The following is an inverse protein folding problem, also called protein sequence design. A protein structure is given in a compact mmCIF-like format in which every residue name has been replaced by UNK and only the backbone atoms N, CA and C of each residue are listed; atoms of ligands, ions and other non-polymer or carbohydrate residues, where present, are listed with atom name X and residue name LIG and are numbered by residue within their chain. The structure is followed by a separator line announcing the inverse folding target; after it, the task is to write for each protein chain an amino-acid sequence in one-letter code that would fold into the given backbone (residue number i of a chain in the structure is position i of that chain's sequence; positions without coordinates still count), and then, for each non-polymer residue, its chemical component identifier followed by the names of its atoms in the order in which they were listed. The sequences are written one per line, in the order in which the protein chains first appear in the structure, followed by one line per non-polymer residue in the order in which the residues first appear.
data_IF_784038928537
#
_entry.id   IF_784038928537
#
_cell.length_a   1.000
_cell.length_b   1.000
_cell.length_c   1.000
_cell.angle_alpha   90.00
_cell.angle_beta   90.00
_cell.angle_gamma   90.00
#
_symmetry.space_group_name_H-M   'P 1'
#
loop_
_entity.id
_entity.type
_entity.pdbx_description
1 polymer ?
#
# COMPACT_ATOMS: atom_id res chain seq x y z
N UNK A 1 19.12 0.83 -2.08
CA UNK A 1 18.63 0.02 -1.65
C UNK A 1 18.76 -1.81 -1.98
N UNK A 2 18.57 -2.67 -1.03
CA UNK A 2 18.60 -4.17 -1.56
C UNK A 2 17.39 -4.17 -2.47
N UNK A 3 18.02 -4.91 -3.86
CA UNK A 3 16.86 -5.33 -4.61
C UNK A 3 15.99 -6.50 -3.68
N UNK A 4 15.28 -6.78 -3.85
CA UNK A 4 14.50 -7.71 -2.92
C UNK A 4 14.72 -9.09 -4.43
N UNK A 5 15.87 -10.39 -3.80
CA UNK A 5 15.59 -11.41 -4.12
C UNK A 5 14.55 -11.69 -4.44
N UNK A 6 13.82 -12.46 -5.14
CA UNK A 6 12.86 -13.01 -4.98
C UNK A 6 13.29 -15.02 -4.89
N UNK A 7 14.38 -15.21 -4.77
CA UNK A 7 15.14 -16.54 -5.01
C UNK A 7 15.30 -16.49 -3.15
N UNK A 8 15.19 -15.60 -2.61
CA UNK A 8 15.48 -15.73 -1.01
C UNK A 8 14.11 -15.99 -0.27
N UNK A 9 13.42 -16.64 -1.30
CA UNK A 9 12.03 -16.83 -0.53
C UNK A 9 11.92 -18.60 -0.66
N UNK A 10 12.63 -19.10 0.02
CA UNK A 10 12.36 -20.67 0.32
C UNK A 10 10.86 -20.68 1.09
N UNK A 11 9.89 -21.17 0.88
CA UNK A 11 8.48 -21.43 1.23
C UNK A 11 7.58 -20.25 2.46
N UNK A 12 6.79 -19.78 1.62
CA UNK A 12 5.80 -19.08 2.09
C UNK A 12 5.40 -18.20 0.85
N UNK A 13 3.92 -17.59 2.07
CA UNK A 13 3.38 -16.42 1.08
C UNK A 13 3.65 -15.69 0.65
N UNK A 14 3.85 -15.09 -0.61
CA UNK A 14 4.18 -13.77 -0.57
C UNK A 14 3.17 -12.56 -0.73
N UNK A 15 2.70 -11.57 -0.21
CA UNK A 15 1.60 -10.73 -0.17
C UNK A 15 2.49 -9.32 -0.67
N UNK A 16 1.55 -8.72 -1.63
CA UNK A 16 1.66 -6.91 -1.85
C UNK A 16 0.52 -6.36 -2.09
N UNK A 17 0.84 -5.26 -1.48
CA UNK A 17 0.04 -3.98 -1.60
C UNK A 17 0.85 -2.65 -1.88
N UNK A 18 -0.20 -1.95 -2.68
CA UNK A 18 0.40 -0.50 -2.98
C UNK A 18 -0.44 0.76 -2.34
N UNK A 19 0.09 1.92 -2.16
CA UNK A 19 -0.53 2.98 -1.92
C UNK A 19 0.74 3.98 -1.73
N UNK A 20 -0.12 5.51 -1.91
CA UNK A 20 0.42 6.39 -1.51
C UNK A 20 1.27 6.50 -0.40
N UNK A 21 0.52 6.40 0.54
CA UNK A 21 0.93 6.32 2.19
C UNK A 21 1.19 8.30 2.76
N UNK A 22 0.62 8.69 2.01
CA UNK A 22 0.80 10.39 2.58
C UNK A 22 -0.03 10.58 3.78
N UNK A 23 0.75 11.75 4.42
CA UNK A 23 0.62 11.53 5.99
C UNK A 23 -0.66 10.08 6.68
N UNK A 24 0.76 9.46 6.85
CA UNK A 24 0.53 8.23 7.89
C UNK A 24 -0.39 8.41 8.79
N UNK A 25 -1.33 7.29 8.66
CA UNK A 25 -2.32 7.52 9.95
C UNK A 25 -2.53 5.99 10.49
N UNK A 26 -3.54 6.27 11.41
CA UNK A 26 -3.99 4.18 11.72
C UNK A 26 -4.74 3.77 10.74
N UNK A 27 -5.62 4.20 9.51
CA UNK A 27 -6.07 3.86 8.62
C UNK A 27 -5.22 2.69 7.68
N UNK A 28 -3.69 3.90 7.20
CA UNK A 28 -2.20 3.24 6.80
C UNK A 28 -2.15 2.09 7.66
N UNK A 29 -2.05 1.92 8.99
CA UNK A 29 -1.87 0.61 9.70
C UNK A 29 -2.45 -0.26 9.77
N UNK A 30 -3.37 -0.29 9.86
CA UNK A 30 -4.76 -0.83 9.96
C UNK A 30 -4.71 -1.79 8.73
N UNK A 31 -4.25 -1.35 7.15
CA UNK A 31 -4.38 -1.99 6.39
C UNK A 31 -3.27 -2.85 6.31
N UNK A 32 -1.91 -2.22 6.32
CA UNK A 32 -0.98 -3.02 6.44
C UNK A 32 -0.62 -3.94 7.42
N UNK A 33 -1.58 -3.98 8.50
CA UNK A 33 -1.13 -5.48 9.58
C UNK A 33 -2.39 -6.46 9.47
N UNK A 34 -3.34 -5.90 8.37
CA UNK A 34 -4.62 -7.07 8.02
C UNK A 34 -3.97 -7.38 6.56
N UNK A 35 -3.01 -6.45 5.83
CA UNK A 35 -2.35 -7.67 4.73
C UNK A 35 -1.22 -8.23 5.25
N UNK A 36 -0.26 -8.53 6.15
CA UNK A 36 0.61 -9.02 6.98
C UNK A 36 -0.14 -10.27 8.03
N UNK A 37 -1.21 -10.23 7.83
CA UNK A 37 -2.05 -10.87 8.53
C UNK A 37 -2.50 -12.06 7.46
N UNK A 38 -2.31 -11.91 6.46
CA UNK A 38 -2.83 -12.60 5.62
C UNK A 38 -1.56 -13.41 4.41
N UNK A 39 -0.61 -13.16 4.89
CA UNK A 39 0.75 -14.04 4.50
C UNK A 39 1.88 -13.94 5.06
N UNK A 40 3.23 -14.44 4.97
CA UNK A 40 3.93 -14.59 5.18
C UNK A 40 5.26 -13.45 5.31
N UNK A 41 5.24 -13.03 4.36
CA UNK A 41 5.97 -12.19 4.10
C UNK A 41 5.04 -10.72 3.33
N UNK A 42 4.81 -9.42 3.75
CA UNK A 42 4.79 -8.53 3.05
C UNK A 42 5.64 -7.72 2.47
N UNK A 43 5.43 -7.32 1.42
CA UNK A 43 5.93 -6.44 0.47
C UNK A 43 4.90 -5.60 0.18
N UNK A 44 5.45 -3.73 0.30
CA UNK A 44 4.64 -2.82 0.13
C UNK A 44 5.27 -1.88 -0.80
N UNK A 45 4.47 -1.88 -1.87
CA UNK A 45 5.07 -0.77 -2.50
C UNK A 45 4.14 0.75 -2.72
N UNK A 46 5.28 1.92 -2.40
CA UNK A 46 5.31 3.05 -2.51
C UNK A 46 5.03 3.71 -3.62
N UNK A 47 4.19 4.38 -4.30
CA UNK A 47 3.91 5.77 -5.48
C UNK A 47 4.79 6.42 -5.31
N UNK A 48 5.53 6.85 -6.06
CA UNK A 48 6.50 7.99 -6.05
C UNK A 48 5.69 8.82 -6.34
N UNK A 49 6.28 10.10 -6.32
CA UNK A 49 5.16 11.68 -6.21
C UNK A 49 5.23 11.45 -7.29
N UNK A 50 5.63 11.74 -9.13
CA UNK A 50 4.62 11.98 -10.21
C UNK A 50 3.77 10.86 -9.99
N UNK A 51 3.61 9.91 -10.46
CA UNK A 51 2.38 8.49 -9.96
C UNK A 51 1.87 8.64 -9.15
N UNK A 52 1.97 9.09 -7.62
CA UNK A 52 0.94 9.18 -7.22
C UNK A 52 -0.09 10.55 -7.40
N UNK A 53 0.76 11.93 -7.69
CA UNK A 53 -0.13 13.11 -8.32
C UNK A 53 -0.46 12.68 -9.57
N UNK A 54 -0.41 11.86 -10.25
CA UNK A 54 -0.85 11.71 -11.86
C UNK A 54 -2.22 10.96 -11.54
N UNK A 55 -2.25 10.15 -10.26
CA UNK A 55 -3.51 9.36 -9.80
C UNK A 55 -4.34 9.88 -9.06
N UNK A 56 -4.27 10.86 -7.99
CA UNK A 56 -4.89 11.74 -6.97
C UNK A 56 -5.35 13.27 -7.85
N UNK A 57 -4.21 14.13 -8.70
CA UNK A 57 -4.51 14.97 -9.51
C UNK A 57 -3.90 16.40 -8.12
N UNK A 58 -3.07 16.14 -7.41
CA UNK A 58 -2.03 16.38 -6.57
C UNK A 58 -0.96 15.78 -5.99
N UNK A 59 0.37 16.65 -5.79
CA UNK A 59 1.37 15.71 -5.43
C UNK A 59 1.10 15.47 -3.52
N UNK A 60 2.04 14.17 -3.33
CA UNK A 60 1.78 14.01 -1.66
C UNK A 60 2.65 15.07 -1.45
N UNK A 61 2.22 15.62 0.19
CA UNK A 61 2.60 16.03 1.47
C UNK A 61 4.11 16.27 1.65
N UNK A 62 4.23 14.53 1.94
CA UNK A 62 4.93 14.38 2.32
C UNK A 62 6.60 13.42 1.32
N UNK A 63 7.17 13.68 0.74
CA UNK A 63 8.11 12.95 -0.30
C UNK A 63 8.12 11.58 -0.11
N UNK A 64 7.87 10.76 -1.48
CA UNK A 64 7.80 9.49 -1.91
C UNK A 64 8.78 8.83 -0.72
N UNK A 65 10.62 9.34 -0.33
CA UNK A 65 11.55 8.72 0.54
C UNK A 65 11.30 8.40 1.57
N UNK A 66 10.81 9.90 2.63
CA UNK A 66 9.91 10.24 3.28
C UNK A 66 9.01 8.98 3.62
N UNK A 67 7.87 8.91 3.07
CA UNK A 67 6.54 7.97 2.83
C UNK A 67 7.15 6.27 3.09
N UNK A 68 8.17 5.64 2.30
CA UNK A 68 9.07 4.79 2.29
C UNK A 68 9.68 4.51 3.60
N UNK A 69 10.15 5.75 4.43
CA UNK A 69 11.09 4.92 5.37
C UNK A 69 10.12 4.94 6.51
N UNK A 70 8.72 5.09 6.62
CA UNK A 70 7.85 5.44 7.68
C UNK A 70 6.96 4.25 7.31
N UNK A 71 6.64 3.51 6.47
CA UNK A 71 6.21 1.91 6.15
C UNK A 71 6.96 1.15 6.05
N UNK A 72 8.68 1.09 6.17
CA UNK A 72 9.54 0.36 5.97
C UNK A 72 9.27 0.18 7.83
N UNK A 73 9.69 1.07 8.69
CA UNK A 73 9.17 0.83 10.16
C UNK A 73 7.79 0.50 10.56
N UNK A 74 7.09 0.02 10.07
CA UNK A 74 5.66 -0.56 10.00
C UNK A 74 6.02 -2.16 10.60
N UNK A 75 5.55 -2.73 11.62
CA UNK A 75 5.43 -4.70 12.02
C UNK A 75 5.33 -4.90 11.14
N UNK A 76 5.58 -6.23 10.36
CA UNK A 76 4.71 -6.89 9.95
C UNK A 76 5.26 -6.49 8.18
N UNK A 77 5.54 -5.44 7.86
CA UNK A 77 6.28 -5.10 6.36
C UNK A 77 7.52 -6.10 6.40
N UNK A 78 7.60 -6.80 5.48
CA UNK A 78 9.37 -7.49 5.30
C UNK A 78 9.79 -6.67 4.52
N UNK A 79 8.98 -6.00 3.12
CA UNK A 79 9.54 -5.07 2.01
C UNK A 79 8.95 -4.11 1.98
N UNK A 80 9.61 -2.49 1.48
CA UNK A 80 9.54 -1.80 0.88
C UNK A 80 9.82 -1.40 -0.44
N UNK A 81 9.08 -0.78 -1.69
CA UNK A 81 9.29 -0.72 -3.15
C UNK A 81 8.51 0.73 -3.44
N UNK A 82 9.46 1.24 -4.33
CA UNK A 82 9.09 2.30 -4.96
C UNK A 82 8.77 1.69 -6.17
N UNK A 83 7.06 2.46 -6.85
CA UNK A 83 6.39 2.38 -7.63
C UNK A 83 6.46 3.56 -8.61
N UNK A 84 6.78 3.26 -10.17
CA UNK A 84 6.97 4.35 -10.88
C UNK A 84 6.07 4.22 -11.98
N UNK A 85 5.69 3.26 -11.77
CA UNK A 85 5.05 3.13 -13.13
C UNK A 85 3.28 2.33 -13.39
N UNK A 86 2.99 2.23 -12.24
CA UNK A 86 1.64 1.07 -11.67
C UNK A 86 1.47 0.01 -12.15
N UNK A 87 2.81 -0.33 -13.24
CA UNK A 87 2.34 -1.58 -13.55
C UNK A 87 2.77 -2.60 -12.56
N UNK A 88 1.02 -3.27 -12.03
CA UNK A 88 1.39 -4.68 -11.53
C UNK A 88 1.83 -5.77 -11.51
N UNK A 89 1.83 -6.19 -13.01
CA UNK A 89 2.57 -7.23 -13.67
C UNK A 89 4.27 -7.06 -13.81
N UNK A 90 4.62 -5.97 -13.34
CA UNK A 90 6.23 -5.10 -13.43
C UNK A 90 6.41 -5.88 -11.68
N UNK A 91 5.77 -5.13 -11.10
CA UNK A 91 5.67 -5.35 -9.59
C UNK A 91 5.36 -7.17 -9.38
N UNK A 92 4.66 -7.81 -9.88
CA UNK A 92 4.69 -9.41 -9.97
C UNK A 92 5.98 -10.10 -10.23
N UNK A 93 6.47 -9.50 -11.41
CA UNK A 93 7.79 -10.20 -11.70
C UNK A 93 9.11 -9.63 -10.77
N UNK A 94 9.00 -8.49 -10.14
CA UNK A 94 10.05 -8.19 -9.03
C UNK A 94 9.94 -8.61 -7.84
N UNK A 95 8.64 -9.17 -7.67
CA UNK A 95 8.47 -9.35 -5.59
C UNK A 95 8.06 -10.71 -5.70
N UNK A 96 7.31 -11.29 -6.81
CA UNK A 96 7.10 -13.11 -6.54
C UNK A 96 5.92 -12.95 -6.36
N UNK A 97 5.14 -11.68 -5.73
CA UNK A 97 3.71 -11.91 -4.98
C UNK A 97 2.55 -12.86 -5.33
N UNK A 98 2.37 -13.80 -4.18
CA UNK A 98 1.42 -14.72 -4.03
C UNK A 98 -0.32 -14.25 -4.43
N UNK A 99 -0.36 -13.01 -3.61
CA UNK A 99 -1.81 -11.85 -2.91
C UNK A 99 -1.60 -10.94 -3.08
N UNK A 100 -2.38 -10.10 -3.73
CA UNK A 100 -2.46 -9.08 -3.97
C UNK A 100 -3.47 -8.33 -2.80
N UNK A 101 -3.61 -7.67 -2.27
CA UNK A 101 -4.07 -6.87 -1.19
C UNK A 101 -4.36 -5.73 -1.19
N UNK A 102 -6.02 -5.47 -1.73
CA UNK A 102 -6.89 -3.94 -2.05
C UNK A 102 -7.06 -3.55 -1.40
N UNK A 103 -7.37 -2.35 -1.20
CA UNK A 103 -8.42 -1.60 -0.09
C UNK A 103 -9.46 -0.82 -1.38
N UNK A 104 -10.70 -0.50 -0.22
CA UNK A 104 -11.39 0.09 -1.27
C UNK A 104 -12.47 -0.53 -2.31
N UNK A 105 -12.32 -2.04 -1.87
CA UNK A 105 -13.11 -2.51 -2.46
C UNK A 105 -14.17 -3.25 -2.23
N UNK A 106 -15.00 -4.32 -3.08
CA UNK A 106 -16.16 -5.05 -2.17
C UNK A 106 -15.68 -5.96 -1.26
N UNK A 107 -15.64 -6.04 0.03
CA UNK A 107 -15.34 -6.76 1.22
C UNK A 107 -15.45 -8.26 0.55
N UNK A 108 -14.11 -9.03 0.34
CA UNK A 108 -14.74 -10.54 0.23
C UNK A 108 -14.58 -11.09 1.82
N UNK A 109 -15.27 -12.08 2.29
CA UNK A 109 -14.78 -12.75 3.92
C UNK A 109 -13.77 -13.01 4.00
N UNK A 110 -13.03 -12.17 4.99
CA UNK A 110 -11.88 -12.03 5.25
C UNK A 110 -11.48 -14.06 5.96
N UNK A 111 -12.42 -14.61 6.43
CA UNK A 111 -12.98 -15.76 6.98
C UNK A 111 -12.58 -16.53 5.71
N UNK A 112 -12.92 -16.22 4.65
CA UNK A 112 -12.73 -17.41 3.53
C UNK A 112 -11.13 -17.86 2.56
N UNK A 113 -10.20 -17.05 3.38
CA UNK A 113 -8.66 -17.67 3.52
C UNK A 113 -8.28 -17.32 2.30
N UNK A 114 -9.10 -17.28 1.00
CA UNK A 114 -9.08 -17.64 -0.17
C UNK A 114 -9.64 -16.69 -1.29
N UNK A 115 -8.64 -15.21 -1.44
CA UNK A 115 -9.11 -14.68 -2.64
C UNK A 115 -9.17 -15.13 -3.44
N UNK A 116 -10.47 -14.69 -4.62
CA UNK A 116 -10.12 -15.10 -5.81
C UNK A 116 -9.20 -15.32 -6.82
N UNK A 117 -8.94 -16.45 -7.19
CA UNK A 117 -7.44 -16.09 -8.38
C UNK A 117 -8.27 -15.16 -9.77
N UNK A 118 -7.56 -14.41 -9.77
CA UNK A 118 -7.57 -13.50 -11.44
C UNK A 118 -6.62 -14.54 -12.62
N UNK A 119 -7.84 -15.02 -13.37
CA UNK A 119 -7.87 -16.02 -14.62
C UNK A 119 -6.37 -15.54 -15.21
N UNK A 120 -5.02 -16.07 -15.21
CA UNK A 120 -4.57 -15.77 -15.84
C UNK A 120 -3.00 -15.28 -15.29
N UNK A 121 -3.37 -14.44 -14.45
CA UNK A 121 -2.54 -13.81 -13.37
C UNK A 121 -1.53 -14.20 -12.45
N UNK A 122 -1.74 -16.02 -12.69
CA UNK A 122 -0.90 -16.45 -11.27
C UNK A 122 -0.73 -16.06 -9.88
N UNK A 123 -1.64 -15.10 -9.45
CA UNK A 123 -2.35 -14.74 -8.12
C UNK A 123 -3.61 -14.14 -7.75
N UNK A 124 -3.64 -14.49 -6.40
CA UNK A 124 -5.20 -14.05 -5.82
C UNK A 124 -4.82 -12.50 -5.13
N UNK A 125 -6.34 -12.77 -5.46
CA UNK A 125 -6.96 -11.22 -4.89
C UNK A 125 -7.49 -11.26 -3.70
N UNK A 126 -7.06 -10.07 -2.51
CA UNK A 126 -7.67 -10.28 -1.31
C UNK A 126 -8.01 -8.70 -1.18
N UNK A 127 -9.46 -8.29 -0.99
CA UNK A 127 -9.90 -7.24 -0.75
C UNK A 127 -10.04 -6.87 0.93
N UNK A 128 -9.67 -5.93 1.43
CA UNK A 128 -9.20 -5.59 2.84
C UNK A 128 -10.12 -5.01 3.44
N UNK A 129 -10.74 -5.12 4.94
CA UNK A 129 -11.76 -3.96 5.10
C UNK A 129 -11.74 -2.43 5.02
N UNK A 130 -12.80 -1.37 4.95
CA UNK A 130 -12.08 -0.21 4.74
C UNK A 130 -11.74 0.16 6.84
N UNK A 131 -10.91 1.30 6.39
CA UNK A 131 -9.93 1.30 7.22
C UNK A 131 -11.00 1.94 8.24
N UNK A 132 -10.25 2.65 9.51
CA UNK A 132 -10.84 3.36 10.51
C UNK A 132 -11.21 4.87 10.33
N UNK A 133 -12.27 5.42 10.92
CA UNK A 133 -12.80 6.70 10.65
C UNK A 133 -11.38 8.29 9.73
N UNK A 134 -10.06 7.70 10.06
CA UNK A 134 -9.30 8.39 10.03
C UNK A 134 -8.72 7.93 8.76
N UNK A 135 -9.00 8.88 7.66
CA UNK A 135 -8.36 8.94 5.95
C UNK A 135 -7.61 9.96 5.55
N UNK A 136 -6.68 9.71 4.67
CA UNK A 136 -6.16 10.38 3.98
C UNK A 136 -6.86 11.89 3.73
N UNK A 137 -7.92 11.46 3.33
CA UNK A 137 -9.46 12.58 2.86
C UNK A 137 -9.02 13.27 3.80
N UNK A 138 -9.88 13.21 5.04
CA UNK A 138 -10.08 13.66 6.16
C UNK A 138 -8.68 14.81 6.54
N UNK A 139 -7.70 14.25 6.92
CA UNK A 139 -6.11 14.59 7.07
C UNK A 139 -6.05 15.90 6.38
N UNK A 140 -6.37 15.78 4.54
CA UNK A 140 -6.32 16.89 3.87
C UNK A 140 -7.20 17.50 3.72
N UNK A 141 -8.30 17.76 4.12
CA UNK A 141 -8.95 18.86 4.07
C UNK A 141 -9.26 19.75 5.62
N UNK A 142 -9.01 18.84 6.54
CA UNK A 142 -8.17 19.61 7.61
C UNK A 142 -6.95 20.67 7.72
N UNK A 143 -6.12 20.05 7.15
CA UNK A 143 -4.79 20.64 6.28
C UNK A 143 -5.07 22.07 5.61
N UNK A 144 -5.74 21.82 4.72
CA UNK A 144 -6.19 22.82 3.30
C UNK A 144 -6.76 23.97 3.98
N UNK A 145 -7.93 23.78 5.27
CA UNK A 145 -8.46 24.59 6.39
C UNK A 145 -7.85 25.31 6.66
N UNK A 146 -6.71 24.86 7.52
CA UNK A 146 -5.85 25.53 8.61
C UNK A 146 -4.68 26.26 7.64
N UNK A 147 -4.58 25.47 6.34
CA UNK A 147 -3.48 26.84 5.30
C UNK A 147 -4.38 28.09 5.14
N UNK A 148 -5.70 28.09 4.77
CA UNK A 148 -6.44 29.00 4.30
C UNK A 148 -6.28 29.78 5.19
N UNK A 149 -7.28 29.08 6.36
CA UNK A 149 -7.22 30.32 7.90
C UNK A 149 -6.09 31.16 7.86
N UNK A 150 -4.68 30.86 8.14
CA UNK A 150 -3.44 31.27 8.32
C UNK A 150 -3.45 31.95 7.20
N UNK A 151 -3.54 31.73 5.53
CA UNK A 151 -3.19 33.07 4.88
C UNK A 151 -3.92 34.24 4.65
N UNK A 152 -5.16 34.21 5.82
CA UNK A 152 -6.10 35.50 6.19
C UNK A 152 -5.57 36.42 6.75
N UNK A 153 -3.93 36.29 7.50
CA UNK A 153 -3.51 37.03 8.65
C UNK A 153 -2.43 37.65 8.09
#
# INVERSE_FOLDING_TARGET
MPEVDPAAAEGGVVGYTEGVFDLFHVGHLDLLRAAAGGCDRLVVGVLDDDLAEAAAGRRPYVPADERRAVVEAVRGVWAVTSVADGDLAAARRRTGFDVLFRHGGPVADPAAGAGAPLPGSGYRVVDLPEPRATTSAVLRAALAADLAATAEI
#
